data_IF_656120951139
#
_entry.id   IF_656120951139
#
_cell.length_a   1.000
_cell.length_b   1.000
_cell.length_c   1.000
_cell.angle_alpha   90.00
_cell.angle_beta   90.00
_cell.angle_gamma   90.00
#
_symmetry.space_group_name_H-M   'P 1'
#
loop_
_entity.id
_entity.type
_entity.pdbx_description
1 polymer ?
#
# COMPACT_ATOMS: atom_id res chain seq x y z
N UNK A 1 -23.72 8.30 -9.86
CA UNK A 1 -23.32 7.02 -9.31
C UNK A 1 -23.60 7.30 -7.73
N UNK A 2 -24.24 6.51 -7.22
CA UNK A 2 -24.44 6.54 -5.81
C UNK A 2 -23.27 6.37 -4.77
N UNK A 3 -22.90 6.83 -3.58
CA UNK A 3 -21.46 7.06 -3.04
C UNK A 3 -21.35 5.34 -2.54
N UNK A 4 -22.65 4.58 -2.10
CA UNK A 4 -21.75 3.39 -1.72
C UNK A 4 -21.66 2.42 -3.30
N UNK A 5 -22.09 2.79 -4.37
CA UNK A 5 -21.62 2.35 -5.55
C UNK A 5 -20.34 2.46 -5.41
N UNK A 6 -20.12 3.83 -5.85
CA UNK A 6 -19.07 3.79 -5.73
C UNK A 6 -17.25 4.02 -4.51
N UNK A 7 -17.85 3.62 -3.74
CA UNK A 7 -17.30 3.01 -2.42
C UNK A 7 -16.83 1.51 -3.18
N UNK A 8 -18.30 0.79 -3.29
CA UNK A 8 -17.88 -0.71 -3.55
C UNK A 8 -17.09 -0.88 -5.22
N UNK A 9 -16.89 -0.22 -5.43
CA UNK A 9 -16.79 0.25 -7.23
C UNK A 9 -15.03 0.01 -6.48
N UNK A 10 -14.37 1.62 -5.95
CA UNK A 10 -13.24 1.72 -5.95
C UNK A 10 -12.43 0.55 -4.50
N UNK A 11 -13.32 0.04 -3.78
CA UNK A 11 -12.84 -0.71 -2.88
C UNK A 11 -12.26 -2.15 -3.58
N UNK A 12 -13.27 -2.69 -4.55
CA UNK A 12 -13.37 -3.64 -5.18
C UNK A 12 -12.12 -3.84 -5.90
N UNK A 13 -11.52 -2.86 -7.13
CA UNK A 13 -10.74 -2.49 -7.74
C UNK A 13 -9.55 -2.50 -7.29
N UNK A 14 -8.96 -2.13 -6.28
CA UNK A 14 -7.72 -2.44 -5.43
C UNK A 14 -7.67 -2.84 -5.42
N UNK A 15 -8.79 -3.84 -4.58
CA UNK A 15 -8.39 -5.29 -4.01
C UNK A 15 -7.97 -6.43 -5.11
N UNK A 16 -8.84 -6.42 -6.25
CA UNK A 16 -8.83 -6.87 -7.53
C UNK A 16 -7.15 -6.76 -8.27
N UNK A 17 -6.90 -5.55 -8.08
CA UNK A 17 -5.61 -5.17 -9.12
C UNK A 17 -4.72 -5.67 -7.75
N UNK A 18 -4.30 -5.62 -6.21
CA UNK A 18 -3.47 -6.34 -5.74
C UNK A 18 -3.38 -7.73 -5.89
N UNK A 19 -4.60 -8.55 -5.79
CA UNK A 19 -4.58 -9.79 -6.14
C UNK A 19 -3.95 -10.53 -7.09
N UNK A 20 -4.40 -9.46 -8.10
CA UNK A 20 -3.77 -9.61 -9.62
C UNK A 20 -2.36 -9.64 -9.96
N UNK A 21 -1.75 -8.68 -9.45
CA UNK A 21 0.19 -8.43 -9.15
C UNK A 21 0.47 -9.47 -8.64
N UNK A 22 -0.22 -9.98 -7.50
CA UNK A 22 0.38 -11.37 -6.16
C UNK A 22 0.22 -12.43 -7.29
N UNK A 23 -0.51 -12.94 -8.11
CA UNK A 23 -0.81 -13.95 -8.84
C UNK A 23 0.48 -13.75 -9.79
N UNK A 24 0.44 -12.27 -10.39
CA UNK A 24 1.38 -12.47 -11.38
C UNK A 24 2.56 -12.51 -11.36
N UNK A 25 2.96 -11.70 -9.92
CA UNK A 25 4.80 -11.76 -9.34
C UNK A 25 4.89 -13.04 -8.61
N UNK A 26 4.30 -14.02 -8.53
CA UNK A 26 4.29 -15.15 -7.77
C UNK A 26 5.81 -15.90 -7.58
N UNK A 27 6.42 -15.75 -6.38
CA UNK A 27 7.80 -16.30 -6.44
C UNK A 27 7.90 -17.89 -6.76
N UNK A 28 8.89 -18.30 -7.75
CA UNK A 28 9.17 -19.77 -7.72
C UNK A 28 10.22 -20.44 -6.72
N UNK A 29 10.72 -19.65 -6.24
CA UNK A 29 12.01 -20.10 -5.67
C UNK A 29 12.20 -19.17 -4.22
N UNK A 30 12.70 -19.88 -3.07
CA UNK A 30 13.23 -18.70 -1.93
C UNK A 30 14.46 -17.93 -2.27
N UNK A 31 14.91 -17.53 -3.33
CA UNK A 31 16.08 -16.37 -3.24
C UNK A 31 15.21 -15.42 -3.81
N UNK A 32 13.80 -15.25 -4.64
CA UNK A 32 12.90 -14.92 -5.31
C UNK A 32 12.11 -14.28 -4.34
N UNK A 33 11.53 -14.77 -3.85
CA UNK A 33 10.85 -14.11 -2.49
C UNK A 33 11.70 -13.58 -1.39
N UNK A 34 12.90 -14.00 -1.41
CA UNK A 34 13.24 -13.34 -0.13
C UNK A 34 14.01 -12.26 -0.59
N UNK A 35 14.71 -11.93 -1.51
CA UNK A 35 15.64 -11.10 -2.12
C UNK A 35 15.16 -10.24 -3.41
N UNK A 36 14.28 -10.75 -4.24
CA UNK A 36 13.55 -10.67 -5.54
C UNK A 36 14.62 -11.22 -6.72
N UNK A 37 15.54 -12.02 -6.07
CA UNK A 37 16.71 -12.67 -6.94
C UNK A 37 17.73 -11.94 -7.10
N UNK A 38 17.93 -10.82 -6.29
CA UNK A 38 18.40 -9.27 -6.52
C UNK A 38 18.85 -8.49 -7.81
N UNK A 39 17.17 -8.35 -7.98
CA UNK A 39 17.27 -7.77 -9.23
C UNK A 39 16.63 -6.47 -9.24
N UNK A 40 15.75 -6.20 -8.09
CA UNK A 40 15.54 -4.89 -7.51
C UNK A 40 16.69 -3.49 -7.35
N UNK A 41 16.32 -2.40 -8.44
CA UNK A 41 17.34 -1.43 -7.99
C UNK A 41 17.09 -0.89 -7.04
N UNK A 42 18.08 0.14 -6.67
CA UNK A 42 17.75 0.83 -5.46
C UNK A 42 16.45 2.17 -4.78
N UNK A 43 16.17 2.50 -6.11
CA UNK A 43 15.22 3.71 -6.24
C UNK A 43 13.63 2.77 -5.87
N UNK A 44 13.57 1.51 -6.73
CA UNK A 44 12.40 0.56 -6.14
C UNK A 44 11.97 0.02 -5.39
N UNK A 45 13.85 0.06 -4.61
CA UNK A 45 13.98 -0.91 -3.38
C UNK A 45 13.42 0.27 -1.84
N UNK A 46 14.17 1.26 -2.26
CA UNK A 46 13.63 2.48 -1.34
C UNK A 46 12.17 2.85 -1.29
N UNK A 47 11.06 3.20 -2.44
CA UNK A 47 10.31 3.50 -2.56
C UNK A 47 8.99 1.86 -2.12
N UNK A 48 9.83 0.55 -2.08
CA UNK A 48 8.54 -0.48 -1.21
C UNK A 48 8.94 -0.40 0.19
N UNK A 49 10.31 0.45 0.43
CA UNK A 49 10.37 0.11 2.29
C UNK A 49 9.89 1.41 2.14
N UNK A 50 9.51 2.36 1.81
CA UNK A 50 8.49 3.68 2.15
C UNK A 50 7.09 3.53 1.93
N UNK A 51 6.89 2.60 1.20
CA UNK A 51 5.45 1.85 1.15
C UNK A 51 4.87 1.19 2.30
N UNK A 52 5.83 0.21 2.83
CA UNK A 52 5.62 -0.68 3.93
C UNK A 52 5.73 -0.03 5.34
N UNK A 53 6.32 1.10 5.44
CA UNK A 53 6.14 1.95 6.30
C UNK A 53 4.46 3.04 6.62
N UNK A 54 4.24 3.04 5.63
CA UNK A 54 3.29 3.84 5.64
C UNK A 54 2.10 2.40 6.09
N UNK A 55 1.84 2.21 7.60
CA UNK A 55 0.32 1.63 7.62
C UNK A 55 -1.13 2.26 7.78
N UNK A 56 -1.83 1.53 7.39
CA UNK A 56 -3.27 2.60 7.58
C UNK A 56 -3.84 3.17 8.68
N UNK A 57 -3.34 2.43 10.18
CA UNK A 57 -3.13 3.28 11.27
C UNK A 57 -2.94 4.23 11.43
N UNK A 58 -1.48 4.26 11.00
CA UNK A 58 -0.54 5.15 10.76
C UNK A 58 -1.54 6.92 10.57
N UNK A 59 -1.98 6.37 8.80
CA UNK A 59 -2.82 7.53 8.17
C UNK A 59 -3.77 8.13 8.93
N UNK A 60 -4.91 6.59 9.32
CA UNK A 60 -5.96 7.39 10.19
C UNK A 60 -6.16 8.00 11.77
N UNK A 61 -4.38 7.89 11.96
CA UNK A 61 -4.06 8.15 13.51
C UNK A 61 -3.89 9.58 12.80
N UNK A 62 -2.91 10.32 11.85
CA UNK A 62 -2.45 11.51 11.18
C UNK A 62 -3.93 12.55 10.99
N UNK A 63 -4.72 11.79 10.25
CA UNK A 63 -5.92 12.61 9.95
C UNK A 63 -6.72 12.87 11.11
N UNK A 64 -6.78 12.45 12.37
CA UNK A 64 -7.79 12.32 13.38
C UNK A 64 -6.78 13.42 14.16
N UNK A 65 -5.61 13.29 14.25
CA UNK A 65 -4.51 14.50 14.91
C UNK A 65 -4.55 15.97 14.25
N UNK A 66 -4.93 15.52 13.27
CA UNK A 66 -5.11 16.57 12.16
C UNK A 66 -6.72 17.11 12.22
N UNK A 67 -7.65 16.54 12.34
CA UNK A 67 -8.88 17.10 12.48
C UNK A 67 -9.59 17.40 13.81
N UNK A 68 -8.34 17.49 14.96
CA UNK A 68 -8.10 17.44 16.52
C UNK A 68 -7.80 18.64 16.61
N UNK A 69 -6.36 19.13 16.36
CA UNK A 69 -5.62 19.63 16.74
C UNK A 69 -4.53 20.43 15.61
N UNK A 70 -5.16 20.57 14.31
CA UNK A 70 -4.38 21.08 13.07
C UNK A 70 -3.01 20.35 12.50
N UNK A 71 -2.57 20.97 11.70
CA UNK A 71 -1.52 20.43 10.71
C UNK A 71 -0.17 20.50 12.16
N UNK A 72 -0.34 21.30 12.99
CA UNK A 72 0.83 21.76 14.14
C UNK A 72 0.71 20.77 15.43
N UNK A 73 -0.24 20.02 15.28
CA UNK A 73 -0.62 19.09 16.69
C UNK A 73 -1.19 19.88 17.80
N UNK A 74 -1.35 21.52 17.97
CA UNK A 74 -1.02 22.06 18.79
C UNK A 74 0.40 22.66 19.16
#
# INVERSE_FOLDING_TARGET
MDLQTTIYLVVGATFALYIGIALWARAGSTSEFYAAGGQVGPVMNGMAIGADWMSAASFISMAGLISNMGYGGG
#
